data_IF_630706768415
#
_entry.id   IF_630706768415
#
_cell.length_a   1.000
_cell.length_b   1.000
_cell.length_c   1.000
_cell.angle_alpha   90.00
_cell.angle_beta   90.00
_cell.angle_gamma   90.00
#
_symmetry.space_group_name_H-M   'P 1'
#
loop_
_entity.id
_entity.type
_entity.pdbx_description
1 polymer ?
#
# COMPACT_ATOMS: atom_id res chain seq x y z
N UNK A 1 41.04 -13.03 39.98
CA UNK A 1 40.29 -12.82 41.63
C UNK A 1 39.27 -11.66 41.38
N UNK A 2 37.71 -12.25 42.18
CA UNK A 2 37.06 -11.13 42.98
C UNK A 2 37.05 -9.93 41.68
N UNK A 3 35.04 -10.12 41.50
CA UNK A 3 33.87 -10.44 41.65
C UNK A 3 32.66 -9.92 41.92
N UNK A 4 31.79 -10.45 41.76
CA UNK A 4 30.50 -10.25 41.17
C UNK A 4 29.48 -8.95 41.57
N UNK A 5 28.67 -8.41 40.62
CA UNK A 5 27.36 -8.31 41.16
C UNK A 5 26.00 -8.46 39.81
N UNK A 6 25.22 -9.26 40.38
CA UNK A 6 23.67 -9.08 39.75
C UNK A 6 22.68 -9.12 40.39
N UNK A 7 21.90 -8.52 40.58
CA UNK A 7 20.16 -8.76 41.32
C UNK A 7 19.80 -8.74 40.65
N UNK A 8 18.81 -10.51 40.86
CA UNK A 8 17.58 -10.79 40.10
C UNK A 8 16.28 -10.13 40.71
N UNK A 9 15.44 -9.70 39.92
CA UNK A 9 14.41 -10.03 40.71
C UNK A 9 13.09 -9.81 39.37
N UNK A 10 11.99 -10.85 38.86
CA UNK A 10 10.86 -11.18 39.23
C UNK A 10 10.11 -10.74 39.72
N UNK A 11 8.90 -10.39 38.78
CA UNK A 11 7.55 -10.12 39.20
C UNK A 11 6.61 -9.58 38.21
N UNK A 12 5.52 -10.96 38.10
CA UNK A 12 4.36 -10.90 37.33
C UNK A 12 3.27 -11.77 38.45
N UNK A 13 2.38 -11.89 38.35
CA UNK A 13 1.40 -10.48 37.92
C UNK A 13 0.36 -10.38 39.43
N UNK A 14 -0.92 -9.52 39.70
CA UNK A 14 -2.05 -11.10 39.83
C UNK A 14 -2.69 -11.13 38.89
N UNK A 15 -3.84 -11.66 38.64
CA UNK A 15 -5.04 -11.68 38.27
C UNK A 15 -5.87 -11.35 38.93
N UNK A 16 -7.71 -10.57 38.20
CA UNK A 16 -8.64 -10.52 39.10
C UNK A 16 -9.66 -11.08 38.40
N UNK A 17 -9.85 -12.35 39.03
CA UNK A 17 -11.03 -13.23 39.01
C UNK A 17 -12.17 -12.61 39.38
N UNK A 18 -13.51 -12.85 38.91
CA UNK A 18 -14.55 -11.64 39.41
C UNK A 18 -16.11 -12.66 39.08
N UNK A 19 -16.35 -13.66 40.15
CA UNK A 19 -17.60 -14.44 40.09
C UNK A 19 -17.82 -13.86 41.42
N UNK A 20 -19.42 -14.11 42.13
CA UNK A 20 -20.16 -14.68 41.89
C UNK A 20 -21.88 -13.85 42.40
N UNK A 21 -22.69 -14.14 41.59
CA UNK A 21 -23.94 -14.01 42.52
C UNK A 21 -24.75 -12.75 42.09
N UNK A 22 -26.01 -12.68 41.36
CA UNK A 22 -27.70 -13.47 41.32
C UNK A 22 -28.72 -13.25 42.86
N UNK A 23 -29.70 -14.19 42.53
CA UNK A 23 -30.86 -13.55 43.87
C UNK A 23 -31.89 -12.24 42.66
N UNK A 24 -32.76 -12.24 42.48
CA UNK A 24 -33.68 -13.02 42.24
C UNK A 24 -35.48 -12.80 41.65
N UNK A 25 -36.53 -13.14 41.34
CA UNK A 25 -36.45 -14.32 39.95
C UNK A 25 -36.91 -14.29 38.77
N UNK A 26 -37.57 -14.19 37.91
CA UNK A 26 -39.28 -15.49 38.40
C UNK A 26 -40.29 -15.56 37.03
N UNK A 27 -41.30 -16.04 36.51
CA UNK A 27 -41.83 -17.38 37.23
C UNK A 27 -42.25 -18.15 36.24
N UNK A 28 -42.26 -19.25 36.39
CA UNK A 28 -43.44 -21.03 36.33
C UNK A 28 -43.47 -20.53 34.42
N UNK A 29 -43.67 -22.04 33.69
CA UNK A 29 -43.51 -22.05 32.87
C UNK A 29 -44.79 -23.03 32.51
N UNK A 30 -45.00 -23.92 31.96
CA UNK A 30 -44.52 -25.07 30.77
C UNK A 30 -46.13 -25.17 29.94
N UNK A 31 -45.35 -25.64 27.97
CA UNK A 31 -46.15 -26.58 27.85
C UNK A 31 -45.35 -26.60 25.75
N UNK A 32 -45.10 -27.89 25.70
CA UNK A 32 -44.60 -28.22 24.18
C UNK A 32 -45.95 -28.64 23.57
N UNK A 33 -46.60 -28.61 22.43
CA UNK A 33 -47.43 -28.97 21.80
C UNK A 33 -47.46 -30.73 21.95
N UNK A 34 -48.64 -31.06 21.48
CA UNK A 34 -48.48 -32.91 21.46
C UNK A 34 -48.41 -33.40 20.16
N UNK A 35 -47.81 -34.30 19.31
CA UNK A 35 -48.02 -34.90 18.15
C UNK A 35 -48.81 -35.78 18.19
N UNK A 36 -50.15 -36.11 17.94
CA UNK A 36 -50.95 -37.20 17.64
C UNK A 36 -50.88 -38.07 16.76
N UNK A 37 -50.84 -39.39 17.23
CA UNK A 37 -50.49 -41.17 16.69
C UNK A 37 -52.21 -41.18 16.13
N UNK A 38 -52.09 -41.39 14.57
CA UNK A 38 -53.14 -41.74 14.46
C UNK A 38 -52.98 -43.41 13.75
N UNK A 39 -53.79 -44.76 13.36
CA UNK A 39 -53.61 -45.91 13.30
C UNK A 39 -55.01 -46.59 13.36
N UNK A 40 -54.95 -47.45 11.94
CA UNK A 40 -56.20 -47.76 11.55
C UNK A 40 -56.31 -47.27 9.89
N UNK A 41 -56.90 -47.66 9.34
CA UNK A 41 -56.90 -49.45 8.94
C UNK A 41 -56.50 -49.88 7.44
N UNK A 42 -56.10 -51.43 7.41
CA UNK A 42 -56.13 -52.68 6.49
C UNK A 42 -57.38 -52.34 5.40
N UNK A 43 -57.23 -52.78 4.25
CA UNK A 43 -56.42 -53.37 3.61
C UNK A 43 -56.85 -53.26 2.07
N UNK A 44 -56.29 -53.63 1.03
CA UNK A 44 -56.47 -53.61 -0.50
C UNK A 44 -55.31 -53.63 -1.39
N UNK A 45 -55.10 -54.66 -2.25
CA UNK A 45 -54.30 -55.24 -3.83
C UNK A 45 -55.27 -55.42 -4.49
N UNK A 46 -55.02 -55.84 -5.81
CA UNK A 46 -53.94 -55.50 -6.42
C UNK A 46 -53.35 -55.22 -7.80
N UNK A 47 -52.20 -54.97 -8.23
CA UNK A 47 -51.79 -55.11 -9.65
C UNK A 47 -52.24 -54.42 -10.94
N UNK A 48 -51.97 -53.53 -11.76
CA UNK A 48 -51.26 -54.07 -13.33
C UNK A 48 -50.46 -52.80 -13.56
N UNK A 49 -49.53 -52.97 -14.60
CA UNK A 49 -48.31 -52.25 -14.91
C UNK A 49 -47.90 -52.19 -16.26
N UNK A 50 -47.24 -51.69 -16.73
CA UNK A 50 -46.70 -51.13 -17.81
C UNK A 50 -45.50 -50.36 -18.23
N UNK A 51 -44.58 -50.84 -18.41
CA UNK A 51 -42.98 -50.90 -18.45
C UNK A 51 -41.80 -49.60 -19.29
N UNK A 52 -40.93 -49.32 -18.18
CA UNK A 52 -39.86 -48.28 -19.24
C UNK A 52 -40.06 -46.89 -20.01
N UNK A 53 -39.66 -45.99 -18.95
CA UNK A 53 -38.74 -45.26 -20.19
C UNK A 53 -38.30 -44.07 -19.25
N UNK A 54 -35.80 -44.87 -19.56
CA UNK A 54 -35.58 -44.59 -18.83
C UNK A 54 -35.17 -42.75 -19.53
N UNK A 55 -36.19 -41.48 -19.19
CA UNK A 55 -35.35 -39.96 -19.26
C UNK A 55 -34.06 -40.05 -18.62
N UNK A 56 -33.05 -39.99 -19.54
CA UNK A 56 -31.69 -39.01 -18.91
C UNK A 56 -31.69 -38.11 -18.39
N UNK A 57 -31.99 -38.17 -17.12
CA UNK A 57 -31.67 -36.70 -16.37
C UNK A 57 -30.51 -36.52 -16.12
N UNK A 58 -30.44 -35.54 -17.29
CA UNK A 58 -28.82 -35.10 -17.09
C UNK A 58 -29.07 -34.03 -15.48
N UNK A 59 -28.46 -34.78 -14.23
CA UNK A 59 -28.45 -34.31 -13.22
C UNK A 59 -27.16 -33.42 -13.14
N UNK A 60 -27.69 -32.50 -13.87
CA UNK A 60 -26.85 -30.94 -13.52
C UNK A 60 -25.99 -30.44 -12.37
N UNK A 61 -25.08 -30.89 -11.62
CA UNK A 61 -25.04 -30.70 -10.60
C UNK A 61 -25.35 -29.76 -9.96
N UNK A 62 -25.81 -29.41 -8.81
CA UNK A 62 -26.71 -28.20 -7.91
C UNK A 62 -25.37 -27.88 -7.29
N UNK A 63 -24.61 -27.09 -8.01
CA UNK A 63 -23.17 -26.13 -7.21
C UNK A 63 -23.70 -25.81 -6.37
N UNK A 64 -23.71 -26.34 -4.90
CA UNK A 64 -23.69 -25.89 -3.25
C UNK A 64 -23.52 -24.28 -2.80
N UNK A 65 -23.72 -23.22 -2.57
CA UNK A 65 -23.15 -22.17 -2.11
C UNK A 65 -21.55 -22.52 -1.54
N UNK A 66 -21.73 -23.59 -0.60
CA UNK A 66 -20.35 -24.17 -0.17
C UNK A 66 -19.28 -24.73 -1.26
N UNK A 67 -19.68 -25.20 -1.92
CA UNK A 67 -19.15 -25.75 -3.02
C UNK A 67 -18.26 -24.76 -3.84
N UNK A 68 -19.02 -23.45 -4.17
CA UNK A 68 -18.67 -22.31 -4.76
C UNK A 68 -17.77 -21.45 -4.06
N UNK A 69 -17.87 -21.33 -2.68
CA UNK A 69 -16.87 -20.57 -2.09
C UNK A 69 -15.53 -21.35 -2.02
N UNK A 70 -15.86 -22.80 -1.60
CA UNK A 70 -14.33 -23.60 -1.62
C UNK A 70 -13.80 -23.74 -2.70
N UNK A 71 -14.23 -23.55 -3.61
CA UNK A 71 -13.62 -23.51 -5.34
C UNK A 71 -12.73 -22.11 -5.53
N UNK A 72 -13.54 -21.01 -4.95
CA UNK A 72 -12.86 -19.39 -4.65
C UNK A 72 -11.82 -19.35 -4.28
N UNK A 73 -11.83 -20.39 -2.64
CA UNK A 73 -10.65 -20.48 -1.75
C UNK A 73 -9.76 -21.12 -2.35
N UNK A 74 -9.95 -21.88 -3.15
CA UNK A 74 -8.86 -22.84 -4.14
C UNK A 74 -8.04 -21.82 -4.79
N UNK A 75 -9.18 -21.46 -5.56
CA UNK A 75 -8.32 -20.31 -6.43
C UNK A 75 -7.91 -19.18 -5.95
N UNK A 76 -7.76 -19.05 -5.25
CA UNK A 76 -7.26 -17.45 -4.14
C UNK A 76 -5.76 -18.16 -3.36
N UNK A 77 -5.76 -19.60 -3.05
CA UNK A 77 -4.75 -20.38 -2.49
C UNK A 77 -3.59 -20.45 -3.58
N UNK A 78 -4.48 -20.84 -4.50
CA UNK A 78 -2.86 -21.31 -5.98
C UNK A 78 -2.62 -20.21 -6.58
N UNK A 79 -3.39 -18.78 -6.54
CA UNK A 79 -2.86 -17.64 -7.21
C UNK A 79 -1.80 -16.75 -6.13
N UNK A 80 -1.83 -16.92 -4.47
CA UNK A 80 -0.92 -16.96 -3.77
C UNK A 80 0.28 -17.80 -3.58
N UNK A 81 0.04 -19.08 -4.03
CA UNK A 81 1.15 -19.86 -4.37
C UNK A 81 1.96 -19.77 -5.78
N UNK A 82 1.32 -19.52 -6.51
CA UNK A 82 2.05 -18.77 -7.59
C UNK A 82 2.57 -17.46 -7.41
N UNK A 83 2.28 -16.52 -6.51
CA UNK A 83 2.76 -14.90 -6.23
C UNK A 83 4.12 -15.46 -5.51
N UNK A 84 4.09 -16.55 -4.61
CA UNK A 84 4.80 -17.16 -3.97
C UNK A 84 6.24 -17.70 -4.75
N UNK A 85 6.03 -18.73 -5.40
CA UNK A 85 6.70 -19.20 -6.20
C UNK A 85 7.32 -18.21 -7.87
N UNK A 86 6.99 -17.23 -7.92
CA UNK A 86 7.41 -16.30 -8.51
C UNK A 86 8.47 -14.86 -8.15
N UNK A 87 8.25 -14.92 -6.26
CA UNK A 87 9.08 -14.21 -5.46
C UNK A 87 10.32 -15.29 -5.60
N UNK A 88 10.26 -16.88 -5.33
CA UNK A 88 11.34 -17.31 -5.22
C UNK A 88 12.17 -17.90 -6.21
N UNK A 89 12.02 -17.17 -7.22
CA UNK A 89 13.10 -17.76 -8.29
C UNK A 89 13.85 -16.47 -7.71
N UNK A 90 15.18 -17.32 -8.07
CA UNK A 90 17.01 -16.16 -8.40
C UNK A 90 16.93 -15.07 -8.99
N UNK A 91 15.77 -15.26 -10.23
CA UNK A 91 15.54 -14.17 -11.35
C UNK A 91 15.08 -12.59 -10.86
N UNK A 92 14.00 -12.96 -10.20
CA UNK A 92 13.58 -11.74 -9.63
C UNK A 92 13.44 -11.25 -8.27
N UNK A 93 15.17 -11.66 -7.63
CA UNK A 93 15.64 -11.40 -6.65
C UNK A 93 16.62 -10.14 -6.78
N UNK A 94 16.57 -9.03 -6.17
CA UNK A 94 17.73 -8.13 -6.83
C UNK A 94 18.53 -7.92 -5.09
N UNK A 95 19.85 -8.07 -6.61
CA UNK A 95 21.49 -8.14 -5.57
C UNK A 95 22.02 -6.95 -5.92
N UNK A 96 22.66 -6.33 -4.86
CA UNK A 96 23.93 -5.03 -5.02
C UNK A 96 24.92 -5.61 -5.94
N UNK A 97 25.28 -6.53 -5.96
CA UNK A 97 26.27 -7.54 -6.12
C UNK A 97 25.72 -7.50 -8.08
N UNK A 98 24.74 -7.53 -8.35
CA UNK A 98 24.26 -7.57 -9.86
C UNK A 98 24.53 -6.07 -10.53
N UNK A 99 23.63 -5.14 -9.54
CA UNK A 99 23.85 -3.77 -9.96
C UNK A 99 24.52 -2.86 -9.13
N UNK A 100 25.98 -2.78 -9.13
CA UNK A 100 26.93 -2.34 -8.11
C UNK A 100 26.77 -0.56 -8.52
N UNK A 101 26.08 -0.13 -9.67
CA UNK A 101 25.89 0.90 -10.19
C UNK A 101 24.85 1.71 -9.78
N UNK A 102 23.86 0.83 -9.13
CA UNK A 102 22.47 1.60 -9.14
C UNK A 102 22.44 2.79 -8.39
N UNK A 103 21.83 3.77 -8.57
CA UNK A 103 22.10 5.11 -7.79
C UNK A 103 20.55 5.70 -8.18
N UNK A 104 20.08 6.17 -7.10
CA UNK A 104 18.42 6.83 -7.44
C UNK A 104 18.71 7.87 -7.89
N UNK A 105 17.72 8.10 -9.14
CA UNK A 105 18.24 9.53 -9.47
C UNK A 105 17.74 10.91 -8.85
N UNK A 106 18.42 12.40 -8.80
CA UNK A 106 17.58 13.49 -8.37
C UNK A 106 16.65 13.60 -9.43
N UNK A 107 15.32 14.15 -8.12
CA UNK A 107 14.02 14.18 -8.81
C UNK A 107 12.96 13.23 -7.88
N UNK A 108 13.72 11.78 -8.06
CA UNK A 108 13.14 10.63 -7.42
C UNK A 108 12.42 10.89 -5.94
N UNK A 109 11.37 10.26 -5.69
CA UNK A 109 10.58 10.45 -4.61
C UNK A 109 10.67 9.13 -3.89
N UNK A 110 11.89 8.88 -2.78
CA UNK A 110 12.21 7.46 -2.23
C UNK A 110 11.15 7.33 -0.99
N UNK A 111 11.16 6.26 -0.79
CA UNK A 111 10.20 5.64 0.73
C UNK A 111 11.13 4.85 1.60
N UNK A 112 11.28 5.10 2.80
CA UNK A 112 12.07 3.91 3.70
C UNK A 112 11.73 2.71 4.20
N UNK A 113 12.37 1.75 3.90
CA UNK A 113 12.24 0.16 4.39
C UNK A 113 10.90 0.23 5.15
N UNK A 114 10.60 0.77 6.21
CA UNK A 114 9.28 0.45 7.50
C UNK A 114 8.16 1.30 6.54
N UNK A 115 8.28 2.17 6.52
CA UNK A 115 7.19 3.12 5.32
C UNK A 115 6.79 2.27 4.44
N UNK A 116 7.73 1.64 3.55
CA UNK A 116 7.25 1.01 2.24
C UNK A 116 6.37 0.01 2.66
N UNK A 117 7.19 -0.75 3.81
CA UNK A 117 6.45 -2.33 4.37
C UNK A 117 5.04 -2.87 4.72
N UNK A 118 4.80 -1.09 5.61
CA UNK A 118 3.31 -0.91 6.33
C UNK A 118 2.89 -0.16 5.49
N UNK A 119 2.92 0.36 4.75
CA UNK A 119 2.27 1.09 3.61
C UNK A 119 1.51 0.19 2.20
N UNK A 120 2.59 -0.53 2.00
CA UNK A 120 2.01 -1.23 0.57
C UNK A 120 1.63 -3.15 1.34
N UNK A 121 2.00 -3.21 2.33
CA UNK A 121 2.07 -4.48 3.32
C UNK A 121 2.80 -5.18 2.62
N UNK A 122 3.95 -5.15 2.09
CA UNK A 122 4.99 -6.46 1.96
C UNK A 122 5.60 -7.16 2.67
N UNK A 123 6.59 -8.21 2.76
CA UNK A 123 6.98 -9.02 3.39
C UNK A 123 8.52 -9.10 3.03
N UNK A 124 8.87 -9.45 4.02
CA UNK A 124 10.96 -8.79 3.75
C UNK A 124 11.38 -9.63 1.83
N UNK A 125 10.80 -10.63 1.42
CA UNK A 125 10.91 -11.28 0.19
C UNK A 125 10.44 -10.65 -0.42
N UNK A 126 9.49 -9.80 -0.70
CA UNK A 126 8.85 -9.23 -1.92
C UNK A 126 9.65 -7.63 -1.54
N UNK A 127 10.38 -7.39 -0.42
CA UNK A 127 10.89 -6.17 -0.86
C UNK A 127 12.67 -6.34 -1.23
N UNK A 128 12.69 -7.88 -1.42
CA UNK A 128 13.61 -8.71 -1.90
C UNK A 128 13.92 -8.23 -3.33
N UNK A 129 12.76 -7.84 -4.26
CA UNK A 129 12.81 -7.76 -5.26
C UNK A 129 13.03 -6.06 -6.01
N UNK A 130 13.17 -5.63 -5.32
CA UNK A 130 13.40 -3.84 -5.42
C UNK A 130 14.57 -3.42 -5.15
N UNK A 131 15.37 -2.63 -6.05
CA UNK A 131 16.50 -2.02 -6.07
C UNK A 131 16.25 -1.01 -5.11
N UNK A 132 17.49 -0.80 -4.22
CA UNK A 132 17.21 0.05 -2.79
C UNK A 132 18.86 0.70 -2.64
N UNK A 133 18.73 1.64 -2.50
CA UNK A 133 20.21 2.83 -1.77
C UNK A 133 20.38 2.53 0.00
N UNK A 134 21.20 1.76 0.15
CA UNK A 134 21.70 1.55 1.58
C UNK A 134 22.05 3.04 2.25
N UNK A 135 21.73 3.78 3.50
CA UNK A 135 21.92 4.93 3.88
C UNK A 135 22.52 4.64 5.79
N UNK A 136 23.59 5.08 6.13
CA UNK A 136 23.84 5.65 7.44
C UNK A 136 22.57 5.77 8.41
N UNK A 137 22.19 4.42 9.41
CA UNK A 137 21.12 4.89 10.75
C UNK A 137 21.89 5.64 11.50
N UNK A 138 21.33 6.58 11.44
CA UNK A 138 21.52 7.42 13.54
C UNK A 138 21.65 6.83 13.92
N UNK A 139 20.37 6.09 14.53
CA UNK A 139 20.28 5.24 15.64
C UNK A 139 21.04 4.08 15.79
N UNK A 140 21.47 2.76 15.03
CA UNK A 140 22.17 1.85 14.80
C UNK A 140 23.16 1.83 13.64
N UNK A 141 24.39 1.91 13.71
CA UNK A 141 25.10 2.12 12.37
C UNK A 141 25.34 0.73 11.94
N UNK A 142 25.29 -0.11 12.53
CA UNK A 142 25.38 -1.69 12.49
C UNK A 142 24.46 -2.23 11.55
N UNK A 143 22.94 -1.61 10.99
CA UNK A 143 21.75 -1.88 10.57
C UNK A 143 21.21 -0.51 10.01
N UNK A 144 22.16 -0.58 8.33
CA UNK A 144 21.88 0.82 7.36
C UNK A 144 20.65 0.34 7.38
N UNK A 145 19.53 1.63 6.86
CA UNK A 145 18.31 1.67 6.44
C UNK A 145 18.55 1.64 4.78
N UNK A 146 17.32 1.46 4.31
CA UNK A 146 17.56 1.05 2.60
C UNK A 146 16.21 2.12 2.26
N UNK A 147 16.33 2.51 1.35
CA UNK A 147 15.77 3.28 0.53
C UNK A 147 15.17 2.99 -0.44
N UNK A 148 14.04 3.18 -1.32
CA UNK A 148 13.67 2.56 -2.16
C UNK A 148 12.13 3.74 -3.49
N UNK A 149 12.62 3.46 -4.72
CA UNK A 149 12.14 4.75 -5.64
C UNK A 149 10.31 4.13 -5.35
N UNK A 150 9.47 5.30 -5.18
CA UNK A 150 8.68 5.13 -4.92
C UNK A 150 7.76 4.75 -5.93
N UNK A 151 8.60 4.73 -7.59
CA UNK A 151 7.96 3.96 -8.88
C UNK A 151 8.31 2.43 -8.52
N UNK A 152 9.02 2.07 -8.18
CA UNK A 152 9.22 1.00 -8.30
C UNK A 152 8.14 -0.02 -7.26
N UNK A 153 8.38 0.38 -6.38
CA UNK A 153 7.49 0.28 -5.16
C UNK A 153 5.50 0.00 -5.40
N UNK A 154 5.48 1.05 -5.97
CA UNK A 154 3.87 1.07 -6.98
C UNK A 154 3.80 0.22 -8.21
N UNK A 155 4.90 -0.44 -8.70
CA UNK A 155 5.19 -1.09 -10.00
C UNK A 155 4.80 -2.55 -9.39
N UNK A 156 6.08 -2.83 -8.01
CA UNK A 156 5.45 -3.89 -7.62
C UNK A 156 3.97 -4.34 -6.80
N UNK A 157 3.52 -3.33 -6.43
CA UNK A 157 2.29 -3.20 -5.59
C UNK A 157 1.24 -3.48 -6.89
N UNK A 158 0.93 -2.83 -8.04
CA UNK A 158 -0.09 -3.32 -8.89
C UNK A 158 0.42 -4.47 -9.46
N UNK A 159 1.78 -5.37 -10.08
CA UNK A 159 1.87 -6.48 -10.00
C UNK A 159 1.56 -7.62 -9.57
N UNK A 160 1.62 -7.53 -7.97
CA UNK A 160 0.94 -8.01 -6.57
C UNK A 160 -0.44 -8.66 -6.32
N UNK A 161 -0.88 -7.35 -7.10
CA UNK A 161 -2.72 -7.25 -6.64
C UNK A 161 -3.18 -8.15 -8.43
N UNK A 162 -2.60 -7.54 -9.95
CA UNK A 162 -3.01 -8.40 -10.62
C UNK A 162 -2.60 -10.00 -10.54
N UNK A 163 -1.16 -10.55 -9.63
CA UNK A 163 -1.32 -12.24 -9.82
C UNK A 163 -2.16 -12.27 -8.82
N UNK A 164 -2.48 -11.56 -7.70
CA UNK A 164 -3.45 -11.77 -6.59
C UNK A 164 -5.07 -12.28 -7.10
N UNK A 165 -5.71 -11.47 -8.32
CA UNK A 165 -6.56 -11.46 -8.43
C UNK A 165 -6.55 -12.20 -9.71
N UNK A 166 -5.66 -12.79 -10.76
CA UNK A 166 -5.09 -13.58 -11.86
C UNK A 166 -5.49 -12.95 -12.77
N UNK A 167 -4.69 -11.68 -12.95
CA UNK A 167 -4.72 -10.96 -14.09
C UNK A 167 -3.76 -11.82 -15.30
N UNK A 168 -3.75 -12.08 -16.30
CA UNK A 168 -2.71 -12.43 -17.47
C UNK A 168 -1.50 -11.71 -17.60
N UNK A 169 -0.67 -12.28 -17.69
CA UNK A 169 0.82 -11.74 -18.04
C UNK A 169 1.43 -11.18 -16.54
N UNK A 170 0.41 -11.53 -15.52
CA UNK A 170 1.54 -10.48 -13.99
C UNK A 170 2.61 -11.43 -13.63
N UNK A 171 2.40 -12.88 -13.77
CA UNK A 171 3.71 -13.68 -13.17
C UNK A 171 4.64 -13.76 -14.86
N UNK A 172 4.32 -13.14 -16.07
CA UNK A 172 5.60 -13.12 -17.15
C UNK A 172 6.78 -12.27 -16.67
N UNK A 173 8.02 -12.49 -17.38
CA UNK A 173 9.05 -11.71 -16.70
C UNK A 173 8.75 -9.85 -17.55
N UNK A 174 8.77 -9.69 -18.01
CA UNK A 174 8.63 -8.00 -18.09
C UNK A 174 7.11 -7.81 -18.30
N UNK A 175 6.95 -6.82 -17.25
CA UNK A 175 5.51 -6.87 -16.69
C UNK A 175 4.62 -5.83 -17.94
N UNK A 176 4.10 -6.01 -18.79
CA UNK A 176 2.90 -4.90 -19.49
C UNK A 176 1.93 -4.03 -19.06
N UNK A 177 1.91 -3.45 -19.52
CA UNK A 177 1.37 -1.69 -19.33
C UNK A 177 -0.19 -2.45 -18.62
N UNK A 178 -0.68 -2.88 -19.94
CA UNK A 178 -2.42 -3.28 -19.53
C UNK A 178 -2.71 -3.84 -18.40
N UNK A 179 -1.88 -5.09 -18.02
CA UNK A 179 -1.54 -5.88 -16.60
C UNK A 179 -1.91 -4.53 -15.46
N UNK A 180 -0.27 -3.55 -15.18
CA UNK A 180 -0.34 -3.22 -15.19
C UNK A 180 -1.13 -1.66 -14.55
N UNK A 181 -1.62 -1.46 -15.10
CA UNK A 181 -3.48 -0.55 -15.49
C UNK A 181 -4.17 -1.25 -14.48
N UNK A 182 -4.69 -2.73 -14.92
CA UNK A 182 -5.58 -3.31 -14.08
C UNK A 182 -5.26 -3.69 -12.45
N UNK A 183 -4.14 -3.73 -12.43
CA UNK A 183 -3.15 -4.26 -11.23
C UNK A 183 -3.60 -2.63 -10.33
N UNK A 184 -3.12 -1.40 -10.34
CA UNK A 184 -3.44 -0.65 -10.29
C UNK A 184 -4.91 0.03 -10.10
N UNK A 185 -6.16 -0.54 -10.65
CA UNK A 185 -7.28 -0.27 -10.02
C UNK A 185 -7.79 -1.40 -9.03
N UNK A 186 -7.08 -2.29 -8.93
CA UNK A 186 -7.00 -3.58 -8.14
C UNK A 186 -6.57 -3.18 -6.80
N UNK A 187 -5.12 -2.05 -6.77
CA UNK A 187 -4.73 -1.51 -5.71
C UNK A 187 -5.28 -0.32 -5.38
N UNK A 188 -5.80 0.53 -5.72
CA UNK A 188 -6.44 2.03 -5.82
C UNK A 188 -8.05 0.86 -4.46
N UNK A 189 -8.65 0.16 -5.34
CA UNK A 189 -9.74 -0.08 -4.75
C UNK A 189 -9.61 -0.42 -3.22
N UNK A 190 -8.58 -1.95 -2.91
CA UNK A 190 -7.84 -2.09 -1.93
C UNK A 190 -7.88 -1.03 -1.07
N UNK A 191 -6.78 0.12 -1.26
CA UNK A 191 -6.77 1.04 -0.64
C UNK A 191 -7.37 2.28 0.15
N UNK A 192 -8.26 1.76 -0.75
CA UNK A 192 -9.83 2.49 -0.34
C UNK A 192 -10.77 1.72 0.56
N UNK A 193 -10.35 0.48 0.45
CA UNK A 193 -11.16 0.04 1.43
C UNK A 193 -10.37 -0.26 2.77
N UNK A 194 -9.26 -0.14 2.89
CA UNK A 194 -8.20 -0.08 4.03
C UNK A 194 -8.34 1.08 4.78
N UNK A 195 -8.52 2.05 3.74
CA UNK A 195 -8.65 3.66 4.54
C UNK A 195 -9.97 4.13 5.03
N UNK A 196 -11.20 3.27 4.48
CA UNK A 196 -12.67 3.39 4.95
C UNK A 196 -12.83 2.61 6.35
N UNK A 197 -11.93 1.35 6.04
CA UNK A 197 -11.68 0.63 7.31
C UNK A 197 -11.44 1.54 8.46
N UNK A 198 -9.88 1.92 8.50
CA UNK A 198 -9.67 3.39 9.05
C UNK A 198 -9.92 4.42 9.80
N UNK A 199 -10.95 4.58 8.96
CA UNK A 199 -11.60 5.94 9.49
C UNK A 199 -12.96 5.30 10.13
N UNK A 200 -13.44 4.09 9.90
CA UNK A 200 -14.28 3.30 11.02
C UNK A 200 -13.96 2.98 12.41
N UNK A 201 -12.48 2.73 12.66
CA UNK A 201 -11.63 2.83 14.08
C UNK A 201 -10.86 3.62 14.51
N UNK A 202 -11.11 5.16 14.09
CA UNK A 202 -10.69 6.13 14.29
C UNK A 202 -11.28 7.63 14.22
N UNK A 203 -12.73 7.29 14.17
CA UNK A 203 -13.55 8.57 14.36
C UNK A 203 -13.82 9.61 13.14
N UNK A 204 -13.87 9.20 12.01
CA UNK A 204 -13.54 9.66 10.70
C UNK A 204 -11.94 10.22 10.21
N UNK A 205 -11.07 9.57 10.94
CA UNK A 205 -9.75 10.36 10.87
C UNK A 205 -9.18 9.53 9.82
N UNK A 206 -8.84 10.10 8.52
CA UNK A 206 -7.88 9.55 7.25
C UNK A 206 -6.93 8.67 7.72
N UNK A 207 -6.29 7.64 7.36
CA UNK A 207 -4.77 6.72 7.28
C UNK A 207 -3.84 7.95 7.39
N UNK A 208 -3.37 7.55 7.72
CA UNK A 208 -1.39 8.12 8.02
C UNK A 208 -1.06 8.20 6.58
N UNK A 209 -0.41 9.22 6.11
CA UNK A 209 0.26 9.11 4.60
C UNK A 209 1.41 9.02 4.45
N UNK A 210 1.32 8.45 3.38
CA UNK A 210 3.10 7.56 2.56
C UNK A 210 4.13 8.36 3.19
N UNK A 211 4.96 8.56 4.08
CA UNK A 211 6.25 9.24 3.90
C UNK A 211 7.20 9.39 2.74
N UNK A 212 6.99 10.34 2.39
CA UNK A 212 8.30 10.15 0.99
C UNK A 212 9.07 11.43 1.08
N UNK A 213 10.79 11.04 0.26
CA UNK A 213 11.12 12.11 0.54
C UNK A 213 11.96 12.31 -1.05
N UNK A 214 12.08 13.73 -1.36
CA UNK A 214 12.74 13.82 -2.92
C UNK A 214 14.26 13.83 -2.71
N UNK A 215 14.82 13.19 -3.78
CA UNK A 215 16.52 13.53 -3.66
C UNK A 215 16.25 14.45 -3.99
N UNK A 216 17.11 15.55 -3.46
CA UNK A 216 17.44 16.91 -4.08
C UNK A 216 19.19 16.82 -4.53
N UNK A 217 19.46 17.34 -5.47
CA UNK A 217 21.15 17.46 -5.50
C UNK A 217 21.62 18.07 -4.14
N UNK A 218 22.41 17.74 -3.69
CA UNK A 218 23.56 18.32 -2.45
C UNK A 218 24.04 19.56 -3.38
N UNK A 219 23.30 20.59 -3.20
CA UNK A 219 24.05 21.97 -3.22
C UNK A 219 25.60 22.05 -2.50
N UNK A 220 26.86 22.01 -2.93
CA UNK A 220 27.91 22.39 -2.48
C UNK A 220 27.76 24.19 -2.31
N UNK A 221 27.43 24.14 -0.81
CA UNK A 221 27.49 25.93 -0.40
C UNK A 221 28.78 26.01 -0.17
N UNK A 222 29.11 26.89 -1.47
CA UNK A 222 29.64 28.35 -1.69
C UNK A 222 28.98 30.16 -1.05
N UNK A 223 28.86 30.00 0.25
CA UNK A 223 28.39 30.73 0.59
C UNK A 223 28.25 32.11 0.43
N UNK A 224 28.67 32.82 -1.34
CA UNK A 224 29.22 34.05 -1.45
C UNK A 224 28.27 34.32 -2.61
N UNK A 225 27.06 34.10 -3.12
CA UNK A 225 26.18 34.45 -3.58
C UNK A 225 25.08 33.75 -3.91
N UNK A 226 23.58 34.22 -3.81
CA UNK A 226 22.11 34.00 -4.02
C UNK A 226 21.94 33.56 -4.97
N UNK A 227 21.90 31.70 -4.29
CA UNK A 227 22.24 31.08 -6.15
C UNK A 227 20.68 30.73 -6.49
N UNK A 228 20.34 31.19 -7.79
CA UNK A 228 19.06 30.96 -8.69
C UNK A 228 18.80 29.15 -8.57
N UNK A 229 17.39 28.90 -8.46
CA UNK A 229 16.73 27.99 -8.59
C UNK A 229 17.62 27.25 -10.09
N UNK A 230 17.02 25.70 -10.47
CA UNK A 230 17.39 25.13 -11.48
C UNK A 230 16.34 25.09 -12.58
N UNK A 231 17.28 25.59 -13.77
CA UNK A 231 15.99 25.67 -15.05
C UNK A 231 15.74 27.03 -14.86
N UNK A 232 16.40 27.97 -14.23
CA UNK A 232 16.00 29.61 -14.09
C UNK A 232 16.55 30.17 -15.54
N UNK A 233 15.63 31.37 -15.95
CA UNK A 233 16.52 32.14 -16.81
C UNK A 233 15.93 33.34 -16.56
N UNK A 234 16.66 34.67 -17.19
CA UNK A 234 16.18 35.87 -17.39
C UNK A 234 15.23 36.45 -18.39
N UNK A 235 14.55 36.84 -18.82
CA UNK A 235 13.25 36.92 -19.61
C UNK A 235 13.47 38.71 -19.78
N UNK A 236 13.88 39.49 -20.92
CA UNK A 236 13.42 40.63 -20.89
C UNK A 236 12.05 41.42 -21.16
N UNK A 237 11.52 42.75 -19.75
CA UNK A 237 10.48 43.15 -20.40
C UNK A 237 10.47 44.17 -20.61
N UNK A 238 9.56 44.50 -21.13
CA UNK A 238 9.37 45.56 -22.08
C UNK A 238 7.66 46.33 -22.23
N UNK A 239 8.34 47.75 -22.00
CA UNK A 239 6.84 48.78 -21.83
C UNK A 239 6.78 49.51 -21.84
N UNK A 240 6.13 50.38 -23.18
CA UNK A 240 6.35 51.00 -24.64
C UNK A 240 7.15 50.95 -25.29
N UNK A 241 7.71 50.40 -25.93
CA UNK A 241 8.82 50.15 -26.72
C UNK A 241 10.02 50.32 -25.90
N UNK A 242 10.28 49.94 -24.35
CA UNK A 242 11.61 50.55 -23.47
C UNK A 242 11.53 49.44 -23.05
N UNK A 243 12.78 48.66 -22.99
CA UNK A 243 13.21 48.00 -21.98
C UNK A 243 12.92 47.68 -20.23
N UNK A 244 12.09 47.78 -19.37
CA UNK A 244 12.13 47.85 -17.95
C UNK A 244 12.51 47.04 -16.60
N UNK A 245 13.01 46.36 -17.11
CA UNK A 245 13.88 45.18 -16.61
C UNK A 245 14.33 43.58 -17.00
N UNK A 246 14.76 42.83 -16.38
CA UNK A 246 14.63 41.05 -16.34
C UNK A 246 13.36 40.23 -15.74
N UNK A 247 12.67 39.38 -15.71
CA UNK A 247 12.02 38.60 -15.36
C UNK A 247 12.66 37.34 -15.16
N UNK A 248 12.74 36.41 -13.71
CA UNK A 248 12.90 34.91 -13.48
C UNK A 248 12.25 34.28 -13.68
N UNK A 249 12.41 33.74 -14.97
CA UNK A 249 11.69 32.74 -15.34
C UNK A 249 11.99 31.05 -14.81
N UNK A 250 10.87 30.05 -14.94
CA UNK A 250 11.34 29.09 -14.38
C UNK A 250 11.04 27.92 -14.84
N UNK A 251 11.41 26.77 -16.03
CA UNK A 251 11.57 25.49 -16.45
C UNK A 251 10.51 24.72 -15.44
N UNK A 252 10.50 25.25 -14.07
CA UNK A 252 9.52 24.42 -13.08
C UNK A 252 9.52 25.14 -12.12
N UNK A 253 8.41 25.91 -11.99
CA UNK A 253 7.87 26.75 -11.42
C UNK A 253 7.34 26.31 -9.99
N UNK A 254 8.05 26.01 -8.78
CA UNK A 254 7.63 25.12 -7.48
C UNK A 254 5.60 26.03 -6.96
N UNK A 255 5.37 27.03 -7.49
CA UNK A 255 4.29 27.57 -7.11
C UNK A 255 2.89 27.54 -8.24
N UNK A 256 3.58 27.11 -9.46
CA UNK A 256 2.53 25.90 -10.12
C UNK A 256 1.89 25.51 -10.45
N UNK A 257 2.15 23.87 -9.51
CA UNK A 257 0.90 23.12 -8.38
C UNK A 257 0.94 23.13 -7.48
N UNK A 258 1.04 24.57 -6.82
CA UNK A 258 0.67 24.82 -5.09
C UNK A 258 -0.77 26.44 -5.37
N UNK A 259 -1.77 25.54 -6.01
CA UNK A 259 -2.66 26.08 -6.03
C UNK A 259 -3.64 25.55 -4.99
N UNK A 260 -3.52 26.02 -4.02
CA UNK A 260 -4.01 25.50 -2.61
C UNK A 260 -3.50 26.14 -1.48
N UNK A 261 -4.35 26.79 0.03
CA UNK A 261 -3.76 26.56 0.92
C UNK A 261 -3.31 25.86 1.71
N UNK A 262 -2.16 25.89 2.31
CA UNK A 262 -2.21 25.03 3.28
C UNK A 262 -0.47 25.68 3.55
N UNK A 263 -0.09 26.32 4.85
CA UNK A 263 1.12 26.29 5.37
C UNK A 263 2.12 25.88 5.78
N UNK A 264 2.88 25.84 4.90
CA UNK A 264 4.22 25.30 4.52
C UNK A 264 5.69 26.57 4.26
N UNK A 265 6.23 26.01 4.91
CA UNK A 265 8.14 26.81 5.43
C UNK A 265 7.91 28.07 4.69
N UNK A 266 8.39 28.91 5.49
CA UNK A 266 8.75 30.32 4.87
C UNK A 266 9.61 30.65 4.06
N UNK A 267 10.49 29.32 3.74
CA UNK A 267 12.22 29.89 3.07
C UNK A 267 11.74 29.72 1.99
N UNK A 268 10.33 29.72 1.23
CA UNK A 268 10.48 30.24 0.01
C UNK A 268 9.64 31.54 -0.15
N UNK A 269 9.21 32.17 1.13
CA UNK A 269 8.22 33.38 1.18
C UNK A 269 9.46 34.61 1.03
N UNK A 270 11.19 34.42 0.72
CA UNK A 270 11.83 35.69 0.94
C UNK A 270 12.88 35.64 -0.74
N UNK A 271 12.11 34.40 -1.66
CA UNK A 271 12.78 34.07 -2.70
C UNK A 271 12.03 36.00 -3.57
N UNK A 272 11.52 37.06 -3.43
CA UNK A 272 9.87 37.35 -3.74
C UNK A 272 10.74 38.47 -4.53
N UNK A 273 11.64 38.92 -5.23
CA UNK A 273 12.19 39.53 -6.27
C UNK A 273 12.17 39.15 -7.81
N UNK A 274 10.69 38.48 -7.77
CA UNK A 274 11.01 37.44 -9.75
C UNK A 274 11.37 38.49 -10.42
N UNK A 275 11.30 39.93 -10.11
CA UNK A 275 11.60 41.27 -11.15
C UNK A 275 12.80 41.58 -11.01
N UNK A 276 13.50 42.26 -11.71
CA UNK A 276 14.93 42.82 -11.71
C UNK A 276 14.89 44.03 -12.78
N UNK A 277 14.71 44.95 -12.23
CA UNK A 277 14.53 46.42 -12.85
C UNK A 277 16.03 47.28 -13.77
N UNK A 278 15.33 47.53 -14.93
CA UNK A 278 16.98 48.22 -15.72
C UNK A 278 17.79 49.22 -14.99
N UNK A 279 17.12 49.43 -13.86
CA UNK A 279 18.02 50.62 -13.00
C UNK A 279 19.07 49.98 -11.34
N UNK A 280 18.92 48.44 -11.96
CA UNK A 280 19.81 47.74 -10.58
C UNK A 280 20.59 47.10 -11.72
N UNK A 281 20.97 47.67 -12.63
CA UNK A 281 21.80 46.91 -13.75
C UNK A 281 21.34 45.90 -14.83
N UNK A 282 22.27 45.34 -15.25
CA UNK A 282 22.30 43.67 -15.93
C UNK A 282 21.98 42.25 -14.26
N UNK A 283 21.16 41.47 -14.23
CA UNK A 283 21.28 40.77 -13.20
C UNK A 283 22.79 39.97 -13.45
N UNK A 284 23.41 39.90 -12.20
CA UNK A 284 24.36 38.57 -12.37
C UNK A 284 24.03 37.32 -12.80
N UNK A 285 25.39 36.37 -12.98
CA UNK A 285 25.11 35.28 -13.42
C UNK A 285 25.83 34.04 -12.29
#
# INVERSE_FOLDING_TARGET
MSANNTPSRRRRPPESHGNISAIDSDAIGPKTPVKHRKTGTEEGSPESGTPKSPSSEKVSPKTTKKALAEAEKARKNQQKQSWEAWLARGENQWKPEQDPNYKQKIGWKVVQYTDAKNHFRFSDEEMGTLPYVAFENQNNPMRPGKSYNKLDLLRLAYRKEAALNGVEGALDGVPKDDMLKEGQRLFDARMDNLDNKYKKSHDGKSRPVLRTFSIIQRRTYDNSKPIRPFGAWWERVWEDGRMIGWWLVYHFDPEAECGGSDGGDSYYRSLRERFWPVEKGCPDW
#
